data_IF_180364601257
#
_entry.id   IF_180364601257
#
_cell.length_a   1.000
_cell.length_b   1.000
_cell.length_c   1.000
_cell.angle_alpha   90.00
_cell.angle_beta   90.00
_cell.angle_gamma   90.00
#
_symmetry.space_group_name_H-M   'P 1'
#
loop_
_entity.id
_entity.type
_entity.pdbx_description
1 polymer ?
#
# COMPACT_ATOMS: atom_id res chain seq x y z
N UNK A 1 16.95 -15.98 -14.90
CA UNK A 1 18.15 -15.91 -14.26
C UNK A 1 18.43 -14.51 -14.19
N UNK A 2 18.43 -13.90 -13.61
CA UNK A 2 19.56 -12.54 -13.38
C UNK A 2 20.88 -12.76 -12.41
N UNK A 3 22.32 -13.03 -12.78
CA UNK A 3 22.95 -13.57 -11.75
C UNK A 3 24.30 -12.48 -12.34
N UNK A 4 25.30 -11.61 -10.97
CA UNK A 4 26.19 -10.72 -11.12
C UNK A 4 25.72 -9.74 -11.83
N UNK A 5 24.20 -9.08 -11.79
CA UNK A 5 24.12 -7.99 -12.26
C UNK A 5 24.13 -6.64 -11.52
N UNK A 6 25.35 -6.11 -12.10
CA UNK A 6 25.17 -4.46 -11.12
C UNK A 6 24.03 -3.14 -11.91
N UNK A 7 23.88 -2.37 -10.96
CA UNK A 7 23.20 -1.34 -11.66
C UNK A 7 23.32 -0.41 -10.69
N UNK A 8 23.54 0.89 -10.47
CA UNK A 8 23.68 2.07 -9.77
C UNK A 8 23.00 3.25 -10.38
N UNK A 9 22.85 4.72 -9.50
CA UNK A 9 21.88 5.42 -9.90
C UNK A 9 20.79 5.35 -11.20
N UNK A 10 19.69 4.76 -10.52
CA UNK A 10 18.69 4.31 -10.78
C UNK A 10 17.80 5.63 -10.47
N UNK A 11 17.06 6.50 -11.41
CA UNK A 11 15.45 7.20 -11.27
C UNK A 11 14.27 6.41 -12.10
N UNK A 12 13.67 5.93 -11.42
CA UNK A 12 12.41 5.44 -11.96
C UNK A 12 10.82 5.97 -11.41
N UNK A 13 10.21 5.98 -12.46
CA UNK A 13 8.44 6.51 -12.28
C UNK A 13 8.39 5.62 -10.76
N UNK A 14 6.85 5.40 -10.29
CA UNK A 14 6.74 5.00 -9.52
C UNK A 14 6.24 3.78 -9.78
N UNK A 15 5.78 3.35 -10.44
CA UNK A 15 4.90 2.01 -11.42
C UNK A 15 6.32 0.93 -11.69
N UNK A 16 7.80 1.58 -11.78
CA UNK A 16 8.90 0.96 -12.42
C UNK A 16 9.70 0.61 -11.11
N UNK A 17 10.80 0.03 -11.04
CA UNK A 17 11.72 0.19 -10.57
C UNK A 17 13.08 -0.33 -11.66
N UNK A 18 14.53 -0.28 -10.82
CA UNK A 18 16.01 -0.28 -11.23
C UNK A 18 15.93 -1.90 -12.18
N UNK A 19 15.47 -3.15 -11.79
CA UNK A 19 15.33 -4.25 -11.75
C UNK A 19 13.61 -4.30 -11.87
N UNK A 20 12.65 -4.53 -12.77
CA UNK A 20 11.48 -4.39 -12.54
C UNK A 20 10.79 -6.30 -13.25
N UNK A 21 10.66 -7.18 -12.82
CA UNK A 21 9.96 -8.43 -13.23
C UNK A 21 8.92 -8.48 -13.19
N UNK A 22 8.11 -8.91 -14.59
CA UNK A 22 6.39 -9.46 -14.40
C UNK A 22 6.39 -10.44 -15.05
N UNK A 23 5.20 -11.25 -14.73
CA UNK A 23 4.85 -12.33 -13.85
C UNK A 23 5.19 -13.66 -14.62
N UNK A 24 6.44 -14.20 -14.17
CA UNK A 24 7.55 -15.17 -14.79
C UNK A 24 7.90 -15.79 -13.69
N UNK A 25 8.92 -16.72 -13.64
CA UNK A 25 9.88 -17.38 -12.68
C UNK A 25 11.05 -16.47 -12.80
N UNK A 26 11.31 -15.98 -11.75
CA UNK A 26 12.84 -15.12 -11.82
C UNK A 26 13.60 -15.47 -10.42
N UNK A 27 14.63 -15.32 -10.54
CA UNK A 27 15.90 -15.79 -9.67
C UNK A 27 17.18 -14.29 -10.15
N UNK A 28 17.21 -13.84 -9.24
CA UNK A 28 18.28 -12.23 -9.06
C UNK A 28 18.96 -12.85 -8.08
N UNK A 29 19.83 -13.04 -8.70
CA UNK A 29 21.45 -13.76 -7.72
C UNK A 29 22.74 -13.07 -7.90
N UNK A 30 23.33 -12.96 -6.61
CA UNK A 30 24.64 -12.19 -6.96
C UNK A 30 25.15 -11.17 -7.16
N UNK A 31 24.10 -10.10 -7.13
CA UNK A 31 23.60 -8.59 -7.78
C UNK A 31 24.04 -7.58 -6.88
N UNK A 32 24.26 -6.44 -7.59
CA UNK A 32 24.62 -5.31 -6.92
C UNK A 32 23.89 -4.70 -7.31
N UNK A 33 22.97 -3.79 -6.34
CA UNK A 33 21.60 -2.46 -6.79
C UNK A 33 22.35 -1.61 -5.79
N UNK A 34 22.54 -0.24 -6.25
CA UNK A 34 22.89 0.60 -5.22
C UNK A 34 22.24 2.29 -5.33
N UNK A 35 22.41 3.33 -5.07
CA UNK A 35 21.60 4.65 -4.98
C UNK A 35 20.39 4.71 -5.69
N UNK A 36 19.56 3.69 -5.89
CA UNK A 36 17.79 4.22 -6.49
C UNK A 36 17.87 5.15 -6.05
N UNK A 37 16.82 5.88 -6.31
CA UNK A 37 16.24 7.20 -5.80
C UNK A 37 14.72 6.76 -5.74
N UNK A 38 14.22 5.78 -6.10
CA UNK A 38 12.83 5.11 -6.00
C UNK A 38 12.87 3.63 -5.64
N UNK A 39 12.04 2.89 -6.18
CA UNK A 39 12.09 1.52 -6.09
C UNK A 39 13.61 0.88 -6.67
N UNK A 40 14.01 -0.28 -6.31
CA UNK A 40 14.88 -0.93 -6.79
C UNK A 40 14.94 -2.56 -7.35
N UNK A 41 14.94 -2.79 -6.85
CA UNK A 41 13.89 -4.57 -7.20
C UNK A 41 13.11 -4.67 -7.40
N UNK A 42 11.87 -4.69 -8.05
CA UNK A 42 10.34 -5.67 -7.95
C UNK A 42 10.13 -6.54 -8.52
N UNK A 43 9.62 -7.63 -8.17
CA UNK A 43 9.10 -8.92 -8.65
C UNK A 43 7.24 -8.05 -8.89
N UNK A 44 6.63 -8.29 -10.17
CA UNK A 44 5.20 -8.27 -9.88
C UNK A 44 5.01 -9.91 -10.30
N UNK A 45 3.92 -10.28 -9.32
CA UNK A 45 3.77 -11.50 -9.52
C UNK A 45 2.21 -11.99 -10.28
N UNK A 46 1.78 -10.70 -9.76
CA UNK A 46 -0.32 -10.70 -10.63
C UNK A 46 -1.03 -9.75 -9.01
N UNK A 47 -2.22 -9.86 -9.23
CA UNK A 47 -2.82 -8.52 -8.54
C UNK A 47 -4.52 -9.20 -8.19
N UNK A 48 -4.47 -10.25 -7.55
CA UNK A 48 -5.28 -10.33 -6.83
C UNK A 48 -5.99 -11.68 -5.93
N UNK A 49 -6.72 -12.00 -5.15
CA UNK A 49 -6.96 -13.03 -4.56
C UNK A 49 -6.96 -14.31 -5.11
N UNK A 50 -7.17 -14.60 -6.18
CA UNK A 50 -8.06 -15.50 -6.61
C UNK A 50 -6.06 -16.56 -6.86
N UNK A 51 -6.28 -17.90 -7.33
CA UNK A 51 -4.93 -18.38 -7.78
C UNK A 51 -4.80 -18.41 -8.88
N UNK A 52 -5.79 -17.66 -9.77
CA UNK A 52 -5.48 -17.28 -10.98
C UNK A 52 -4.76 -16.15 -11.44
N UNK A 53 -4.13 -15.91 -10.83
CA UNK A 53 -2.91 -14.87 -11.35
C UNK A 53 -1.53 -15.43 -10.49
N UNK A 54 -1.69 -16.47 -9.44
CA UNK A 54 -0.15 -16.64 -8.93
C UNK A 54 -0.47 -18.00 -9.77
N UNK A 55 0.97 -18.45 -10.57
CA UNK A 55 1.22 -19.57 -11.15
C UNK A 55 1.74 -20.28 -10.14
N UNK A 56 1.07 -21.58 -9.74
CA UNK A 56 1.45 -22.54 -8.85
C UNK A 56 2.65 -22.84 -8.90
N UNK A 57 3.89 -22.95 -8.09
CA UNK A 57 5.28 -22.81 -7.96
C UNK A 57 5.52 -21.91 -8.85
N UNK A 58 5.56 -20.88 -9.06
CA UNK A 58 6.04 -19.34 -9.20
C UNK A 58 6.99 -19.03 -7.72
N UNK A 59 8.03 -18.69 -8.60
CA UNK A 59 9.73 -18.23 -7.86
C UNK A 59 10.00 -17.01 -8.61
N UNK A 60 9.63 -16.37 -7.64
CA UNK A 60 10.11 -15.02 -7.88
C UNK A 60 11.55 -14.55 -6.71
N UNK A 61 12.57 -15.18 -6.51
CA UNK A 61 13.56 -15.14 -5.74
C UNK A 61 14.67 -13.97 -6.00
N UNK A 62 14.74 -13.09 -4.61
CA UNK A 62 15.92 -12.42 -4.50
C UNK A 62 17.00 -13.39 -3.97
N UNK A 63 18.37 -13.16 -4.17
CA UNK A 63 18.82 -14.35 -3.36
C UNK A 63 20.17 -13.69 -3.33
N UNK A 64 21.15 -13.72 -2.49
CA UNK A 64 22.78 -13.38 -2.03
C UNK A 64 23.02 -12.07 -2.83
N UNK A 65 22.03 -10.93 -2.84
CA UNK A 65 22.45 -9.94 -3.57
C UNK A 65 22.61 -8.78 -2.36
N UNK A 66 23.25 -7.76 -2.67
CA UNK A 66 23.76 -6.40 -1.98
C UNK A 66 23.15 -5.25 -3.05
N UNK A 67 22.28 -4.72 -1.43
CA UNK A 67 21.53 -3.27 -1.61
C UNK A 67 22.25 -2.09 -0.77
N UNK A 68 22.44 -1.05 -1.18
CA UNK A 68 23.57 -0.17 -1.00
C UNK A 68 22.30 1.17 -1.31
N UNK A 69 21.78 2.15 -0.06
CA UNK A 69 21.11 3.02 -0.16
C UNK A 69 21.82 4.66 -1.19
N UNK A 70 23.28 4.25 -0.50
CA UNK A 70 24.14 5.85 -0.60
C UNK A 70 25.63 5.19 -0.86
N UNK A 71 26.38 5.03 -1.84
CA UNK A 71 28.02 5.16 -2.30
C UNK A 71 28.54 6.54 -2.04
N UNK A 72 28.02 7.20 -2.56
CA UNK A 72 28.67 8.67 -2.63
C UNK A 72 28.05 9.87 -1.39
N UNK A 73 28.41 9.47 -0.01
CA UNK A 73 27.80 10.30 0.76
C UNK A 73 28.31 12.01 0.30
N UNK A 74 29.28 11.96 0.02
CA UNK A 74 30.23 13.60 -0.26
C UNK A 74 29.72 13.96 -1.53
N UNK A 75 28.56 13.25 -2.67
CA UNK A 75 28.63 13.97 -3.78
C UNK A 75 26.65 14.12 -4.09
N UNK A 76 27.03 15.73 -3.82
CA UNK A 76 25.49 16.59 -3.54
C UNK A 76 24.87 15.54 -4.71
N UNK A 77 24.98 15.31 -5.88
CA UNK A 77 23.92 14.63 -7.27
C UNK A 77 23.84 13.48 -6.71
N UNK A 78 24.11 12.42 -6.09
CA UNK A 78 24.14 11.41 -5.75
C UNK A 78 23.43 11.30 -4.20
N UNK A 79 22.76 12.28 -3.88
CA UNK A 79 22.17 12.55 -2.37
C UNK A 79 21.01 11.29 -2.59
N UNK A 80 20.89 10.25 -1.56
CA UNK A 80 19.29 9.91 -1.24
C UNK A 80 18.20 10.93 -1.23
N UNK A 81 18.10 12.18 -1.42
CA UNK A 81 16.95 13.32 -1.81
C UNK A 81 16.98 13.34 -3.32
N UNK A 82 18.04 12.32 -3.83
CA UNK A 82 18.34 12.75 -5.75
C UNK A 82 18.68 13.94 -6.04
N UNK A 83 19.31 14.04 -6.97
CA UNK A 83 20.50 15.30 -7.97
C UNK A 83 19.88 17.08 -7.39
N UNK A 84 18.55 16.72 -7.59
CA UNK A 84 18.43 18.45 -6.67
C UNK A 84 17.32 18.30 -5.55
N UNK A 85 18.95 19.01 -4.71
CA UNK A 85 18.67 19.03 -3.16
C UNK A 85 19.47 20.68 -2.81
N UNK A 86 19.15 20.43 -1.73
CA UNK A 86 20.32 21.64 -1.09
C UNK A 86 21.60 22.53 -1.13
N UNK A 87 22.38 21.14 -1.16
CA UNK A 87 23.66 21.09 -1.85
C UNK A 87 24.08 21.25 -3.04
N UNK A 88 23.25 20.72 -3.86
CA UNK A 88 23.10 20.74 -6.02
C UNK A 88 23.02 22.13 -5.75
N UNK A 89 23.78 22.54 -7.11
CA UNK A 89 23.27 23.60 -8.33
C UNK A 89 22.23 23.54 -8.66
N UNK A 90 21.71 22.28 -9.03
CA UNK A 90 20.08 22.14 -9.94
C UNK A 90 19.02 22.30 -9.55
N UNK A 91 17.85 22.83 -10.13
CA UNK A 91 16.93 23.26 -9.93
C UNK A 91 15.77 22.59 -10.47
N UNK A 92 14.67 22.37 -9.96
CA UNK A 92 13.46 21.97 -11.26
C UNK A 92 13.00 22.88 -11.96
N UNK A 93 12.99 22.97 -13.32
CA UNK A 93 12.05 24.12 -14.12
C UNK A 93 10.79 23.98 -13.51
N UNK A 94 10.70 25.79 -13.48
CA UNK A 94 8.82 25.95 -13.44
C UNK A 94 8.12 26.55 -14.42
N UNK A 95 6.93 25.99 -14.62
CA UNK A 95 6.15 26.97 -15.25
C UNK A 95 6.26 28.12 -15.38
N UNK A 96 5.42 28.51 -16.79
CA UNK A 96 5.38 29.54 -17.18
C UNK A 96 4.63 30.91 -16.12
N UNK A 97 3.73 29.92 -15.32
CA UNK A 97 3.46 30.39 -13.91
C UNK A 97 4.21 30.91 -13.14
N UNK A 98 5.59 30.62 -13.38
CA UNK A 98 6.28 30.56 -11.94
C UNK A 98 6.29 29.12 -10.84
N UNK A 99 4.90 28.08 -11.36
CA UNK A 99 4.35 26.99 -10.55
C UNK A 99 5.52 25.71 -10.80
N UNK A 100 5.26 25.16 -10.24
CA UNK A 100 6.13 23.88 -9.76
C UNK A 100 5.17 22.60 -10.85
N UNK A 101 5.83 21.65 -11.51
CA UNK A 101 5.21 20.27 -11.61
C UNK A 101 5.27 19.37 -11.15
N UNK A 102 4.06 18.92 -10.46
CA UNK A 102 3.99 18.30 -9.14
C UNK A 102 4.37 16.44 -9.88
N UNK A 103 4.35 16.10 -11.12
CA UNK A 103 4.61 15.14 -11.60
C UNK A 103 5.98 14.62 -11.86
N UNK A 104 7.02 15.78 -12.43
CA UNK A 104 8.26 15.95 -12.63
C UNK A 104 9.23 16.66 -12.40
N UNK A 105 10.39 16.86 -12.41
CA UNK A 105 11.36 17.70 -11.96
C UNK A 105 12.04 17.49 -13.38
N UNK A 106 11.89 19.00 -14.21
CA UNK A 106 13.13 18.81 -15.47
C UNK A 106 13.97 19.54 -14.91
N UNK A 107 15.03 19.07 -15.85
CA UNK A 107 16.59 19.89 -15.93
C UNK A 107 16.44 20.21 -17.07
N UNK A 108 16.44 21.24 -17.38
CA UNK A 108 16.43 21.40 -19.07
C UNK A 108 18.08 22.05 -19.64
N UNK A 109 18.81 22.33 -19.19
CA UNK A 109 19.93 22.44 -19.15
C UNK A 109 21.12 21.12 -19.39
N UNK A 110 20.22 20.15 -18.74
CA UNK A 110 20.88 18.85 -18.35
C UNK A 110 20.20 17.95 -19.60
N UNK A 111 18.99 18.32 -19.94
CA UNK A 111 18.22 17.32 -20.74
C UNK A 111 17.39 16.05 -20.09
N UNK A 112 17.31 16.49 -18.71
CA UNK A 112 16.60 15.04 -17.80
C UNK A 112 15.44 15.29 -17.46
N UNK A 113 14.53 14.50 -17.67
CA UNK A 113 13.17 14.51 -16.25
C UNK A 113 13.09 13.58 -15.55
N UNK A 114 12.83 13.72 -14.37
CA UNK A 114 12.45 12.84 -13.39
C UNK A 114 11.39 12.56 -12.77
N UNK A 115 10.23 11.83 -13.38
CA UNK A 115 9.13 11.73 -12.74
C UNK A 115 9.25 11.41 -11.76
N UNK A 116 8.22 12.48 -11.16
CA UNK A 116 8.08 12.33 -9.46
C UNK A 116 5.89 11.89 -9.10
N UNK A 117 5.51 10.96 -8.16
CA UNK A 117 4.44 10.78 -7.98
C UNK A 117 4.67 10.92 -6.25
N UNK A 118 2.96 10.77 -6.15
CA UNK A 118 2.81 10.99 -4.23
C UNK A 118 3.45 9.34 -3.54
N UNK A 119 3.79 9.66 -2.71
CA UNK A 119 4.68 8.02 -2.06
C UNK A 119 5.88 7.76 -3.03
N UNK A 120 6.11 8.22 -3.49
CA UNK A 120 7.23 7.94 -4.85
C UNK A 120 7.97 8.71 -3.88
N UNK A 121 8.51 8.90 -3.08
CA UNK A 121 9.69 10.09 -2.52
C UNK A 121 10.74 9.35 -1.79
N UNK A 122 10.93 8.37 -1.56
CA UNK A 122 11.50 7.12 -0.51
C UNK A 122 12.43 6.66 -1.82
N UNK A 123 13.99 5.25 -1.64
CA UNK A 123 14.19 4.85 -1.52
C UNK A 123 13.36 3.49 -1.14
N UNK A 124 13.60 2.50 -1.96
CA UNK A 124 12.84 1.37 -1.80
C UNK A 124 13.50 0.15 -2.41
N UNK A 125 14.45 -0.39 -1.46
CA UNK A 125 15.95 -1.03 -2.54
C UNK A 125 15.26 -2.47 -3.00
N UNK A 126 14.41 -3.40 -1.78
CA UNK A 126 13.89 -4.13 -2.40
C UNK A 126 12.06 -3.60 -2.37
N UNK A 127 11.17 -3.59 -3.68
CA UNK A 127 9.95 -2.70 -3.26
C UNK A 127 9.20 -3.49 -3.58
N UNK A 128 8.15 -3.88 -2.88
CA UNK A 128 6.91 -4.45 -2.49
C UNK A 128 5.89 -4.63 -4.07
N UNK A 129 5.21 -4.70 -4.46
CA UNK A 129 4.25 -3.96 -5.72
C UNK A 129 3.78 -5.46 -6.26
N UNK A 130 2.53 -5.70 -6.01
CA UNK A 130 1.62 -6.96 -6.54
C UNK A 130 2.12 -8.04 -7.16
N UNK A 131 2.16 -8.48 -5.52
CA UNK A 131 1.74 -9.99 -5.03
C UNK A 131 3.08 -10.68 -4.85
N UNK A 132 3.38 -11.97 -4.15
CA UNK A 132 4.75 -13.09 -3.61
C UNK A 132 5.63 -12.27 -4.61
N UNK A 133 6.71 -11.63 -2.97
CA UNK A 133 8.30 -12.47 -3.78
C UNK A 133 8.94 -12.72 -2.37
N UNK A 134 9.85 -12.82 -2.84
CA UNK A 134 10.97 -13.97 -1.74
C UNK A 134 12.72 -13.08 -1.90
N UNK A 135 12.85 -13.31 -0.39
CA UNK A 135 13.97 -12.75 0.06
C UNK A 135 14.80 -13.98 0.83
N UNK A 136 15.75 -14.39 -0.19
CA UNK A 136 16.63 -15.43 0.91
C UNK A 136 18.75 -14.49 1.07
N UNK A 137 18.83 -14.52 2.81
CA UNK A 137 20.35 -14.16 2.00
C UNK A 137 20.45 -12.80 1.64
N UNK A 138 20.00 -11.74 1.49
CA UNK A 138 20.26 -10.40 0.96
C UNK A 138 20.88 -9.19 2.45
N UNK A 139 22.12 -8.69 1.25
CA UNK A 139 22.40 -7.81 2.49
C UNK A 139 22.18 -6.69 1.91
N UNK A 140 22.25 -5.86 3.32
CA UNK A 140 21.38 -3.92 3.16
C UNK A 140 22.47 -3.39 3.94
N UNK A 141 22.46 -1.92 3.16
CA UNK A 141 23.80 -0.78 3.61
C UNK A 141 23.94 0.08 3.59
N UNK A 142 23.94 1.16 4.15
CA UNK A 142 24.28 2.55 4.24
C UNK A 142 22.85 3.20 3.40
N UNK A 143 21.93 2.98 3.74
CA UNK A 143 20.52 2.79 3.57
C UNK A 143 19.75 4.54 4.87
N UNK A 144 20.14 5.40 4.43
CA UNK A 144 19.12 6.66 5.25
C UNK A 144 18.43 7.59 5.10
N UNK A 145 17.84 7.73 6.55
CA UNK A 145 16.45 8.39 6.42
C UNK A 145 17.42 9.93 5.79
N UNK A 146 16.54 10.57 5.19
CA UNK A 146 16.90 12.38 4.40
C UNK A 146 16.32 13.21 5.17
N UNK A 147 16.90 13.78 6.36
CA UNK A 147 16.21 14.80 6.93
C UNK A 147 15.99 16.33 6.34
N UNK A 148 14.94 17.35 6.58
CA UNK A 148 14.94 18.26 6.13
C UNK A 148 14.96 19.48 6.95
N UNK A 149 15.53 20.34 7.27
CA UNK A 149 15.32 21.39 8.34
C UNK A 149 13.69 22.12 8.43
N UNK A 150 13.51 21.98 9.65
CA UNK A 150 12.33 22.20 10.35
C UNK A 150 11.36 23.71 9.77
N UNK A 151 12.83 24.47 9.34
CA UNK A 151 12.79 25.67 9.04
C UNK A 151 12.44 25.76 7.47
N UNK A 152 12.68 25.11 6.86
CA UNK A 152 12.42 24.84 5.48
C UNK A 152 11.51 23.98 5.21
N UNK A 153 11.07 22.68 6.09
CA UNK A 153 9.98 22.00 5.51
C UNK A 153 9.39 21.92 6.75
N UNK A 154 8.48 22.63 7.34
CA UNK A 154 7.08 21.89 8.45
C UNK A 154 6.37 21.06 8.51
N UNK A 155 5.52 20.65 9.29
CA UNK A 155 4.38 19.48 9.30
C UNK A 155 3.44 20.83 9.21
N UNK A 156 2.36 20.88 8.56
CA UNK A 156 1.27 21.16 7.69
C UNK A 156 1.42 22.39 6.49
N UNK A 157 2.51 22.43 5.92
CA UNK A 157 2.86 23.05 5.11
C UNK A 157 2.11 22.85 3.43
N UNK A 158 1.36 21.46 3.55
CA UNK A 158 1.17 20.79 2.48
C UNK A 158 2.24 20.74 1.18
N UNK A 159 3.16 21.21 0.85
CA UNK A 159 4.54 21.17 -0.10
C UNK A 159 5.81 22.17 0.89
N UNK A 160 7.22 21.54 0.05
CA UNK A 160 8.21 21.92 0.92
C UNK A 160 9.22 22.43 -0.18
N UNK A 161 8.64 22.38 -1.56
CA UNK A 161 9.71 22.27 -2.64
C UNK A 161 10.80 23.81 -2.61
N UNK A 162 9.82 24.99 -2.42
CA UNK A 162 10.56 26.48 -2.54
C UNK A 162 11.58 26.70 -1.64
N UNK A 163 11.14 25.75 -0.29
CA UNK A 163 12.37 25.98 1.06
C UNK A 163 13.07 24.76 1.30
N UNK A 164 13.28 23.77 0.87
CA UNK A 164 14.17 22.74 0.96
C UNK A 164 15.05 22.72 -0.40
N UNK A 165 14.79 23.05 -1.71
CA UNK A 165 15.01 23.10 -2.94
C UNK A 165 14.88 21.15 -3.39
N UNK A 166 14.26 20.88 -2.78
CA UNK A 166 14.07 19.23 -2.85
C UNK A 166 12.85 18.89 -3.98
N UNK A 167 13.80 18.02 -5.02
CA UNK A 167 12.32 17.55 -5.82
C UNK A 167 11.65 16.99 -5.50
N UNK A 168 11.73 15.99 -4.28
CA UNK A 168 10.52 15.51 -4.18
C UNK A 168 9.56 16.28 -2.36
N UNK A 169 10.10 17.84 -2.76
CA UNK A 169 9.08 18.61 -1.61
C UNK A 169 7.67 19.48 -2.15
N UNK A 170 7.32 19.01 -3.84
CA UNK A 170 6.47 19.14 -4.52
C UNK A 170 5.34 18.00 -4.71
N UNK A 171 5.87 16.69 -4.45
CA UNK A 171 4.90 15.54 -4.03
C UNK A 171 4.37 15.21 -2.75
N UNK A 172 3.24 15.13 -2.64
CA UNK A 172 2.72 14.48 -0.91
C UNK A 172 3.38 13.63 -0.78
N UNK A 173 3.26 13.07 0.30
CA UNK A 173 3.54 11.55 1.38
C UNK A 173 4.83 11.93 1.91
N UNK A 174 5.76 12.90 2.39
CA UNK A 174 6.88 12.79 2.93
C UNK A 174 6.74 13.58 4.64
N UNK A 175 6.73 12.22 5.28
CA UNK A 175 6.32 12.13 6.67
C UNK A 175 7.02 13.06 7.60
N UNK A 176 6.46 13.48 9.33
CA UNK A 176 6.95 14.02 9.48
C UNK A 176 7.94 13.26 11.15
N UNK A 177 8.64 13.27 11.05
CA UNK A 177 9.50 12.83 12.60
C UNK A 177 8.89 13.12 13.59
N UNK A 178 8.18 12.91 14.44
CA UNK A 178 7.41 13.25 15.87
C UNK A 178 8.85 13.32 16.72
N UNK A 179 9.92 12.74 16.87
CA UNK A 179 11.02 12.51 17.27
C UNK A 179 12.00 13.42 17.38
N UNK A 180 12.49 13.99 16.24
CA UNK A 180 13.48 14.51 15.52
C UNK A 180 12.58 16.22 15.29
N UNK A 181 11.41 16.56 15.52
CA UNK A 181 10.83 17.14 14.94
C UNK A 181 10.60 18.15 13.59
N UNK A 182 10.99 16.93 12.48
CA UNK A 182 11.32 17.03 11.27
C UNK A 182 11.02 16.34 9.87
N UNK A 183 10.33 16.79 9.32
CA UNK A 183 10.28 16.51 7.91
C UNK A 183 11.31 15.29 7.17
N UNK A 184 11.09 14.43 6.71
CA UNK A 184 12.25 13.09 6.55
C UNK A 184 11.61 12.25 4.91
N UNK A 185 12.48 12.09 4.26
CA UNK A 185 12.38 11.29 3.49
C UNK A 185 12.79 9.58 4.00
N UNK A 186 11.79 8.76 4.14
CA UNK A 186 12.10 7.75 4.75
C UNK A 186 13.84 6.64 4.36
N UNK A 187 13.29 6.54 3.16
CA UNK A 187 14.70 5.48 2.27
C UNK A 187 14.33 4.02 3.59
N UNK A 188 14.04 2.63 3.11
CA UNK A 188 14.22 2.02 3.31
C UNK A 188 14.41 0.48 2.87
N UNK A 189 15.18 -0.21 3.21
CA UNK A 189 15.88 -1.56 2.58
C UNK A 189 14.41 -2.00 1.68
N UNK A 190 13.19 -2.44 2.62
CA UNK A 190 12.05 -3.35 2.26
C UNK A 190 10.95 -2.58 2.21
N UNK A 191 10.28 -1.84 1.46
CA UNK A 191 9.02 -1.26 1.22
C UNK A 191 7.90 -1.09 0.10
N UNK A 192 6.87 -0.80 0.31
CA UNK A 192 5.75 -0.95 -0.02
C UNK A 192 5.65 0.44 -1.28
N UNK A 193 5.56 0.20 -3.06
CA UNK A 193 5.48 0.46 -3.62
C UNK A 193 4.38 2.21 -3.42
N UNK A 194 3.07 1.33 -3.01
CA UNK A 194 2.14 2.65 -3.01
C UNK A 194 1.79 2.68 -1.59
N UNK A 195 0.68 3.75 -0.93
CA UNK A 195 0.52 4.02 0.31
C UNK A 195 -0.27 2.61 0.47
N UNK A 196 -0.42 2.28 1.56
CA UNK A 196 -1.55 0.82 2.02
C UNK A 196 -1.21 -0.73 2.40
N UNK A 197 -0.04 -0.56 2.10
CA UNK A 197 0.52 -2.19 1.82
C UNK A 197 -0.40 -2.96 1.48
N UNK A 198 0.01 -4.08 0.72
CA UNK A 198 -0.72 -4.74 -0.39
C UNK A 198 -0.47 -6.44 0.32
N UNK A 199 -1.61 -7.21 0.18
CA UNK A 199 -1.64 -8.59 0.40
C UNK A 199 -1.95 -9.33 -0.75
N UNK A 200 -1.41 -10.36 -1.34
CA UNK A 200 -1.96 -11.07 -2.25
C UNK A 200 -1.91 -12.58 -1.72
N UNK A 201 -2.30 -13.18 -1.83
CA UNK A 201 -1.58 -14.59 -1.26
C UNK A 201 -1.13 -15.59 -2.38
N UNK A 202 -0.04 -16.32 -2.29
CA UNK A 202 0.64 -16.53 -1.00
C UNK A 202 1.73 -15.04 -0.65
N UNK A 203 1.74 -14.70 0.59
CA UNK A 203 2.38 -13.79 0.84
C UNK A 203 4.04 -13.83 0.97
N UNK A 204 4.59 -12.62 1.36
CA UNK A 204 6.12 -12.20 1.13
C UNK A 204 6.14 -13.12 2.16
N UNK A 205 7.63 -13.72 2.00
CA UNK A 205 8.40 -14.60 2.96
C UNK A 205 10.15 -13.80 2.71
N UNK A 206 10.91 -14.12 4.03
CA UNK A 206 12.32 -13.50 4.05
C UNK A 206 12.79 -14.82 4.93
N UNK A 207 14.11 -14.65 4.75
CA UNK A 207 15.36 -15.60 5.51
C UNK A 207 16.50 -14.75 5.23
N UNK A 208 17.37 -15.05 6.43
CA UNK A 208 18.79 -15.00 6.44
C UNK A 208 19.35 -13.53 6.14
N UNK A 209 18.29 -12.77 5.96
CA UNK A 209 18.80 -10.97 5.95
C UNK A 209 19.80 -10.46 6.62
N UNK A 210 21.02 -9.58 6.40
CA UNK A 210 21.93 -8.77 6.56
C UNK A 210 21.57 -7.37 6.51
N UNK A 211 21.54 -6.78 8.04
CA UNK A 211 21.56 -5.00 7.92
C UNK A 211 22.53 -4.90 8.23
N UNK A 212 23.49 -4.04 7.78
CA UNK A 212 24.67 -3.20 8.71
C UNK A 212 23.87 -2.30 9.61
N UNK A 213 24.56 -2.18 10.80
CA UNK A 213 24.37 -0.55 11.54
C UNK A 213 23.95 0.32 11.10
N UNK A 214 24.23 0.58 9.23
CA UNK A 214 24.12 1.95 8.35
C UNK A 214 22.55 2.14 8.21
N UNK A 215 21.88 0.80 8.44
CA UNK A 215 20.55 0.96 7.69
C UNK A 215 19.79 1.11 8.64
N UNK A 216 19.04 2.32 8.87
CA UNK A 216 17.74 3.19 9.56
C UNK A 216 16.60 2.12 9.83
N UNK A 217 15.79 2.34 7.77
CA UNK A 217 14.80 1.74 8.23
C UNK A 217 15.02 0.30 7.41
N UNK A 218 14.59 -0.94 8.56
CA UNK A 218 14.67 -2.42 7.36
C UNK A 218 13.51 -2.38 6.84
N UNK A 219 12.23 -2.17 7.27
CA UNK A 219 10.84 -2.39 6.66
C UNK A 219 10.20 -0.89 6.64
N UNK A 220 9.23 -0.38 5.61
CA UNK A 220 8.70 0.60 5.58
C UNK A 220 7.20 0.67 5.07
N UNK A 221 6.32 0.97 5.79
CA UNK A 221 4.53 0.71 5.60
C UNK A 221 3.97 1.87 5.54
N UNK A 222 3.79 2.39 4.70
CA UNK A 222 2.60 3.99 4.16
C UNK A 222 1.05 3.22 5.15
N UNK A 223 0.78 3.08 6.05
CA UNK A 223 -0.94 3.11 6.45
C UNK A 223 -1.39 4.10 6.32
N UNK A 224 -2.87 3.94 5.83
CA UNK A 224 -3.99 5.31 5.00
C UNK A 224 -4.69 5.69 6.63
N UNK A 225 -4.54 6.91 6.49
CA UNK A 225 -4.94 8.29 7.55
C UNK A 225 -6.34 8.27 7.28
N UNK A 226 -7.47 6.82 7.63
CA UNK A 226 -8.70 7.20 7.43
C UNK A 226 -9.93 7.54 9.05
N UNK A 227 -10.35 8.32 8.73
CA UNK A 227 -11.60 8.84 10.08
C UNK A 227 -12.39 7.33 9.97
N UNK A 228 -12.39 7.33 11.56
CA UNK A 228 -12.87 5.95 12.20
C UNK A 228 -14.31 6.44 12.45
N UNK A 229 -14.91 5.59 11.89
CA UNK A 229 -16.76 5.81 11.76
C UNK A 229 -17.49 6.82 10.92
N UNK A 230 -16.53 7.09 10.13
CA UNK A 230 -17.20 8.37 9.53
C UNK A 230 -18.14 8.11 8.46
N UNK A 231 -19.15 8.66 7.91
CA UNK A 231 -20.07 8.73 6.89
C UNK A 231 -19.61 8.08 6.14
N UNK A 232 -18.59 7.77 5.26
CA UNK A 232 -17.96 7.60 4.35
C UNK A 232 -17.22 6.06 4.77
N UNK A 233 -16.99 5.37 3.59
CA UNK A 233 -16.29 4.25 3.90
C UNK A 233 -14.69 4.51 4.12
N UNK A 234 -14.24 5.78 3.50
CA UNK A 234 -12.13 5.88 3.20
C UNK A 234 -12.41 7.23 3.07
N UNK A 235 -13.12 7.82 4.43
CA UNK A 235 -12.80 8.93 4.53
C UNK A 235 -11.40 9.90 5.19
N UNK A 236 -10.58 10.41 4.44
CA UNK A 236 -9.15 11.06 4.92
C UNK A 236 -9.13 11.79 5.86
N UNK A 237 -8.64 11.12 6.87
CA UNK A 237 -8.42 12.02 8.21
C UNK A 237 -7.47 13.42 7.94
N UNK A 238 -7.70 14.30 7.91
CA UNK A 238 -6.82 15.79 7.19
C UNK A 238 -6.15 16.05 8.55
N UNK A 239 -7.17 15.98 9.52
CA UNK A 239 -6.28 16.51 11.00
C UNK A 239 -5.33 16.12 11.67
N UNK A 240 -5.44 14.30 11.24
CA UNK A 240 -4.25 13.63 11.49
C UNK A 240 -2.91 13.41 10.03
N UNK A 241 -3.15 13.85 8.98
CA UNK A 241 -2.44 13.90 8.17
C UNK A 241 -1.81 14.81 8.27
N UNK A 242 -2.42 16.39 8.45
CA UNK A 242 -1.84 17.53 8.90
C UNK A 242 -0.60 17.60 10.20
N UNK A 243 -0.62 16.46 10.93
CA UNK A 243 0.25 16.65 12.09
C UNK A 243 1.38 15.22 11.72
N UNK A 244 1.18 14.34 10.82
CA UNK A 244 1.78 13.07 10.38
C UNK A 244 2.58 13.65 9.45
N UNK A 245 2.25 13.97 8.35
CA UNK A 245 2.80 14.59 7.26
C UNK A 245 3.17 15.93 6.95
N UNK A 246 4.17 16.54 6.31
CA UNK A 246 4.52 17.97 6.01
C UNK A 246 4.34 18.33 4.15
N UNK A 247 4.55 17.44 3.65
CA UNK A 247 3.68 16.99 2.36
C UNK A 247 2.24 16.16 2.29
N UNK A 248 1.22 17.09 1.46
CA UNK A 248 -0.05 16.19 1.82
C UNK A 248 -1.00 17.25 0.63
N UNK A 249 -2.05 16.50 0.44
CA UNK A 249 -3.17 17.12 -0.67
C UNK A 249 -4.32 16.77 0.45
N UNK A 250 -5.20 18.13 1.06
CA UNK A 250 -5.99 18.05 1.90
C UNK A 250 -7.51 17.51 1.03
N UNK A 251 -8.10 17.30 1.96
CA UNK A 251 -9.87 16.46 1.32
C UNK A 251 -10.44 18.07 1.08
N UNK A 252 -11.17 17.90 -0.33
CA UNK A 252 -12.31 18.92 -0.37
C UNK A 252 -13.33 18.67 0.39
N UNK A 253 -14.02 19.76 0.06
CA UNK A 253 -15.29 20.39 1.28
C UNK A 253 -16.17 19.35 1.36
N UNK A 254 -16.48 18.51 0.59
CA UNK A 254 -17.34 17.21 0.39
C UNK A 254 -16.74 15.49 1.28
N UNK A 255 -15.68 16.15 1.72
CA UNK A 255 -14.89 14.83 2.74
C UNK A 255 -14.48 14.25 1.17
N UNK A 256 -14.01 14.16 0.43
CA UNK A 256 -13.72 13.69 -1.11
C UNK A 256 -12.38 14.17 -1.82
N UNK A 257 -11.49 12.85 -1.75
CA UNK A 257 -10.34 13.23 -2.69
C UNK A 257 -9.70 12.98 -1.20
N UNK A 258 -8.74 14.12 -1.20
CA UNK A 258 -6.62 14.14 -0.07
C UNK A 258 -5.86 12.97 -0.47
N UNK A 259 -4.82 13.30 0.68
CA UNK A 259 -3.72 12.39 0.48
C UNK A 259 -3.51 10.52 0.19
N UNK A 260 -4.75 10.03 1.00
CA UNK A 260 -5.05 8.55 0.52
C UNK A 260 -6.31 8.19 0.12
N UNK A 261 -6.60 8.87 -1.34
CA UNK A 261 -7.91 9.16 -2.19
C UNK A 261 -7.92 7.80 -3.85
N UNK A 262 -6.52 7.89 -4.00
CA UNK A 262 -6.17 7.11 -4.94
C UNK A 262 -5.98 5.75 -4.28
N UNK A 263 -6.52 4.52 -4.41
CA UNK A 263 -6.14 3.15 -3.64
C UNK A 263 -6.69 2.04 -4.62
N UNK A 264 -6.54 0.88 -5.03
CA UNK A 264 -6.86 0.01 -5.39
C UNK A 264 -7.98 -0.61 -3.73
N UNK A 265 -8.61 -1.77 -4.27
CA UNK A 265 -9.56 -3.13 -3.23
C UNK A 265 -8.44 -3.63 -2.63
N UNK A 266 -7.32 -3.95 -2.60
CA UNK A 266 -6.56 -4.64 -2.42
C UNK A 266 -5.07 -4.07 -1.43
N UNK A 267 -4.85 -2.62 -1.45
CA UNK A 267 -4.25 -1.37 -0.54
C UNK A 267 -5.02 -1.52 0.75
N UNK A 268 -4.46 -1.90 1.95
CA UNK A 268 -4.90 -1.98 3.39
C UNK A 268 -4.23 -3.00 4.01
N UNK A 269 -3.51 -3.96 3.56
CA UNK A 269 -3.30 -5.28 4.39
C UNK A 269 -1.76 -5.26 4.00
N UNK A 270 -0.79 -5.23 5.05
CA UNK A 270 0.36 -5.50 4.78
C UNK A 270 0.95 -7.48 5.63
N UNK A 271 1.22 -7.97 4.46
CA UNK A 271 1.98 -9.12 5.85
C UNK A 271 3.04 -9.55 5.25
N UNK A 272 4.28 -9.78 6.45
CA UNK A 272 4.99 -10.37 5.55
C UNK A 272 5.80 -11.32 6.74
N UNK A 273 6.17 -12.37 6.27
CA UNK A 273 6.59 -13.62 6.88
C UNK A 273 8.12 -13.39 6.81
N UNK A 274 8.47 -13.21 8.22
CA UNK A 274 9.98 -13.62 8.66
C UNK A 274 10.19 -14.92 9.18
N UNK A 275 10.64 -15.87 8.25
CA UNK A 275 10.98 -17.07 8.58
C UNK A 275 11.61 -17.18 9.82
N UNK A 276 13.09 -16.31 9.85
CA UNK A 276 14.20 -16.47 10.93
C UNK A 276 14.07 -15.61 11.89
N UNK A 277 13.70 -14.62 11.79
CA UNK A 277 13.77 -13.30 12.51
C UNK A 277 15.08 -12.13 11.98
N UNK A 278 15.47 -12.68 10.91
CA UNK A 278 16.28 -11.65 10.16
C UNK A 278 15.96 -10.38 10.16
N UNK A 279 14.28 -10.41 9.84
CA UNK A 279 13.60 -8.60 9.56
C UNK A 279 13.31 -8.04 11.02
N UNK A 280 12.60 -8.72 11.32
CA UNK A 280 11.38 -8.50 12.86
C UNK A 280 11.95 -8.72 13.94
N UNK A 281 13.57 -9.33 13.93
CA UNK A 281 14.10 -9.48 15.92
C UNK A 281 13.78 -10.84 16.14
N UNK A 282 12.54 -11.31 16.05
CA UNK A 282 11.64 -12.38 16.31
C UNK A 282 11.61 -13.72 15.27
N UNK A 283 11.40 -14.59 15.85
CA UNK A 283 11.49 -15.53 15.22
C UNK A 283 9.73 -16.56 14.76
N UNK A 284 9.45 -16.56 13.40
CA UNK A 284 8.31 -17.52 13.38
C UNK A 284 7.50 -16.62 13.34
N UNK A 285 7.49 -15.20 12.75
CA UNK A 285 6.36 -14.55 12.98
C UNK A 285 5.69 -13.25 12.29
N UNK A 286 4.81 -12.69 11.95
CA UNK A 286 4.13 -12.03 10.81
C UNK A 286 4.45 -10.54 10.82
N UNK A 287 4.77 -9.68 10.09
CA UNK A 287 4.80 -8.51 10.32
C UNK A 287 3.12 -7.96 9.36
N UNK A 288 2.43 -7.88 10.45
CA UNK A 288 1.37 -6.72 9.09
C UNK A 288 1.51 -5.14 9.80
N UNK A 289 0.47 -4.21 9.61
CA UNK A 289 0.18 -2.99 9.65
C UNK A 289 0.09 -2.52 10.84
N UNK A 290 -0.04 -1.70 10.86
CA UNK A 290 -0.64 -0.84 12.67
C UNK A 290 -2.48 -0.77 12.99
N UNK A 291 -3.14 -0.94 11.46
CA UNK A 291 -4.62 -0.69 11.95
C UNK A 291 -5.03 -1.11 13.14
N UNK A 292 -5.99 -0.95 13.85
CA UNK A 292 -5.94 -1.40 14.95
C UNK A 292 -7.50 -2.44 15.12
N UNK A 293 -7.77 -3.03 13.47
CA UNK A 293 -8.51 -4.04 13.59
C UNK A 293 -7.57 -5.26 13.74
N UNK A 294 -6.07 -5.50 13.55
CA UNK A 294 -5.37 -6.33 13.64
C UNK A 294 -4.77 -6.49 15.01
N UNK A 295 -5.48 -5.48 16.03
CA UNK A 295 -4.56 -5.93 17.19
C UNK A 295 -5.02 -7.26 17.71
N UNK A 296 -3.94 -7.75 18.13
CA UNK A 296 -3.66 -9.06 18.94
C UNK A 296 -3.35 -8.95 20.55
N UNK A 297 -3.35 -10.04 20.94
CA UNK A 297 -3.01 -10.41 22.86
C UNK A 297 -1.59 -10.12 22.54
N UNK A 298 -0.86 -10.58 21.99
CA UNK A 298 0.39 -10.53 21.65
C UNK A 298 0.91 -9.97 20.27
N UNK A 299 1.54 -8.97 20.49
CA UNK A 299 2.25 -8.15 19.26
C UNK A 299 3.35 -7.17 19.66
N UNK A 300 4.19 -7.04 18.79
CA UNK A 300 4.71 -5.70 18.93
C UNK A 300 5.29 -4.99 18.05
N UNK A 301 6.27 -3.55 17.91
CA UNK A 301 5.81 -3.25 16.86
C UNK A 301 7.56 -3.35 16.15
N UNK A 302 7.24 -4.15 15.14
CA UNK A 302 8.56 -4.47 14.31
C UNK A 302 9.90 -4.03 14.43
N UNK A 303 11.17 -4.56 14.54
CA UNK A 303 12.30 -3.98 14.81
C UNK A 303 12.79 -2.57 13.72
N UNK A 304 13.34 -1.82 13.22
CA UNK A 304 13.66 -0.83 12.72
C UNK A 304 12.92 -0.47 11.81
N UNK A 305 11.40 -0.59 11.88
CA UNK A 305 10.50 -0.23 10.68
C UNK A 305 10.27 1.49 11.05
N UNK A 306 9.97 1.93 11.56
CA UNK A 306 9.85 3.66 11.88
C UNK A 306 8.23 3.29 12.49
N UNK A 307 8.36 2.06 13.24
CA UNK A 307 6.61 1.94 13.83
C UNK A 307 5.63 2.44 12.83
N UNK A 308 5.81 1.35 11.49
CA UNK A 308 4.95 1.58 10.40
C UNK A 308 4.37 -0.20 10.06
N UNK A 309 4.95 -0.67 11.25
CA UNK A 309 4.60 -2.35 11.32
C UNK A 309 5.07 -2.96 12.52
N UNK A 310 3.76 -4.01 12.99
CA UNK A 310 3.56 -4.70 14.12
C UNK A 310 3.96 -6.25 13.62
N UNK A 311 5.00 -6.83 14.63
CA UNK A 311 5.05 -8.15 14.49
C UNK A 311 4.30 -8.91 15.62
N UNK A 312 3.90 -10.23 14.94
CA UNK A 312 2.34 -11.19 15.72
C UNK A 312 2.96 -12.33 15.26
N UNK A 313 2.59 -13.26 16.16
CA UNK A 313 3.04 -14.73 16.01
C UNK A 313 2.11 -15.72 16.03
N UNK A 314 0.70 -14.98 15.58
CA UNK A 314 -0.56 -15.80 14.87
C UNK A 314 0.00 -15.87 13.57
N UNK A 315 -0.65 -16.54 13.21
CA UNK A 315 -1.15 -16.65 11.61
C UNK A 315 -2.49 -15.82 11.39
N UNK A 316 -2.24 -15.60 9.91
CA UNK A 316 -3.43 -14.58 8.97
C UNK A 316 -3.68 -15.59 7.85
N UNK A 317 -5.15 -15.34 7.73
CA UNK A 317 -6.35 -15.62 6.57
C UNK A 317 -6.41 -15.01 5.66
N UNK A 318 -6.91 -15.13 4.28
CA UNK A 318 -7.53 -14.77 3.58
C UNK A 318 -9.32 -14.69 4.00
N UNK A 319 -9.74 -14.04 4.36
CA UNK A 319 -11.19 -13.80 4.52
C UNK A 319 -11.93 -13.71 3.50
N UNK A 320 -13.00 -14.17 2.91
CA UNK A 320 -13.77 -13.61 1.12
C UNK A 320 -15.29 -13.63 2.05
N UNK A 321 -16.04 -13.15 1.40
CA UNK A 321 -17.72 -12.60 0.88
C UNK A 321 -17.94 -12.52 -0.11
N UNK A 322 -18.20 -13.54 -1.11
CA UNK A 322 -19.15 -13.59 -2.49
C UNK A 322 -20.86 -13.63 -2.45
N UNK A 323 -21.60 -12.60 -3.21
CA UNK A 323 -22.76 -12.80 -2.91
C UNK A 323 -23.69 -14.15 -3.21
N UNK A 324 -24.55 -14.33 -2.81
CA UNK A 324 -25.24 -15.63 -2.72
C UNK A 324 -25.80 -15.76 -4.41
N UNK A 325 -25.84 -15.10 -5.05
CA UNK A 325 -25.78 -15.60 -6.81
C UNK A 325 -24.94 -15.92 -7.22
N UNK A 326 -23.27 -15.73 -6.38
CA UNK A 326 -22.50 -15.96 -7.59
C UNK A 326 -22.20 -18.12 -6.96
N UNK A 327 -22.96 -18.37 -6.16
CA UNK A 327 -22.62 -19.46 -6.01
C UNK A 327 -24.04 -20.35 -6.50
N UNK A 328 -25.16 -19.35 -6.69
CA UNK A 328 -25.66 -20.08 -7.31
C UNK A 328 -25.67 -20.36 -9.34
N UNK A 329 -24.65 -19.55 -9.38
CA UNK A 329 -24.19 -19.01 -10.91
C UNK A 329 -25.48 -18.88 -11.56
N UNK A 330 -25.59 -17.41 -10.78
CA UNK A 330 -27.09 -16.53 -11.65
C UNK A 330 -26.69 -15.06 -11.32
N UNK A 331 -24.94 -14.85 -10.73
CA UNK A 331 -24.84 -13.39 -10.88
C UNK A 331 -24.68 -12.63 -12.09
N UNK A 332 -25.11 -11.53 -11.98
CA UNK A 332 -24.96 -10.72 -13.11
C UNK A 332 -26.32 -10.24 -12.87
N UNK A 333 -26.99 -9.28 -14.55
CA UNK A 333 -28.24 -8.80 -14.86
C UNK A 333 -29.62 -10.06 -14.64
N UNK A 334 -30.34 -9.50 -14.39
CA UNK A 334 -31.82 -10.09 -15.00
C UNK A 334 -32.63 -9.50 -16.46
N UNK A 335 -32.80 -10.99 -16.89
CA UNK A 335 -33.13 -10.50 -18.60
C UNK A 335 -34.52 -9.44 -18.30
N UNK A 336 -34.81 -7.64 -18.56
CA UNK A 336 -35.80 -7.00 -18.32
C UNK A 336 -37.25 -7.09 -18.22
N UNK A 337 -37.35 -8.51 -19.00
CA UNK A 337 -39.02 -8.61 -19.39
C UNK A 337 -39.17 -10.20 -19.12
N UNK A 338 -37.87 -11.04 -19.06
CA UNK A 338 -38.53 -12.54 -18.30
C UNK A 338 -37.94 -12.66 -16.70
N UNK A 339 -37.29 -11.88 -16.59
CA UNK A 339 -36.54 -12.08 -15.11
C UNK A 339 -35.54 -12.97 -14.96
N UNK A 340 -35.44 -13.97 -15.94
CA UNK A 340 -33.79 -14.79 -15.43
C UNK A 340 -32.83 -14.54 -15.49
N UNK A 341 -31.70 -15.28 -14.97
CA UNK A 341 -30.46 -14.37 -14.62
C UNK A 341 -30.52 -14.60 -16.44
N UNK A 342 -28.92 -13.35 -16.33
CA UNK A 342 -28.23 -12.87 -17.41
C UNK A 342 -27.02 -12.54 -16.92
N UNK A 343 -25.63 -12.77 -17.76
CA UNK A 343 -24.79 -12.45 -17.91
C UNK A 343 -24.21 -11.39 -18.94
N UNK A 344 -25.09 -11.40 -20.23
CA UNK A 344 -25.21 -10.83 -21.22
C UNK A 344 -26.27 -10.54 -21.93
N UNK A 345 -26.46 -10.00 -22.92
CA UNK A 345 -27.87 -9.35 -23.66
C UNK A 345 -28.05 -10.99 -24.75
N UNK A 346 -27.36 -11.74 -25.08
CA UNK A 346 -27.38 -13.23 -25.68
C UNK A 346 -28.27 -13.98 -24.81
N UNK A 347 -28.10 -13.72 -23.41
CA UNK A 347 -29.01 -15.08 -22.48
C UNK A 347 -30.36 -14.70 -22.77
N UNK A 348 -30.80 -13.38 -22.87
CA UNK A 348 -31.79 -12.98 -23.34
C UNK A 348 -32.97 -13.89 -23.70
N UNK A 349 -33.96 -13.77 -24.58
CA UNK A 349 -34.97 -14.50 -25.21
C UNK A 349 -35.05 -13.09 -26.30
N UNK A 350 -34.53 -12.86 -27.87
CA UNK A 350 -34.70 -11.93 -28.72
C UNK A 350 -36.46 -11.44 -28.49
N UNK A 351 -36.76 -10.77 -27.94
CA UNK A 351 -38.26 -10.25 -27.99
C UNK A 351 -37.68 -8.57 -27.73
N UNK A 352 -38.65 -7.67 -27.59
CA UNK A 352 -38.71 -6.22 -28.01
C UNK A 352 -38.62 -6.22 -26.08
N UNK A 353 -37.01 -4.96 -26.14
CA UNK A 353 -36.51 -4.39 -24.92
C UNK A 353 -36.33 -5.39 -23.99
N UNK A 354 -35.98 -6.72 -24.27
CA UNK A 354 -35.59 -7.69 -23.10
C UNK A 354 -34.03 -8.17 -23.35
N UNK A 355 -33.42 -6.81 -22.72
CA UNK A 355 -31.70 -6.94 -22.83
C UNK A 355 -31.51 -7.36 -21.28
N UNK A 356 -30.47 -7.80 -20.83
CA UNK A 356 -29.88 -7.88 -19.24
C UNK A 356 -30.22 -6.56 -19.07
N UNK A 357 -30.46 -6.73 -17.75
CA UNK A 357 -30.46 -5.65 -16.59
C UNK A 357 -29.57 -5.67 -15.49
N UNK A 358 -28.39 -5.30 -15.67
CA UNK A 358 -26.68 -5.43 -14.54
C UNK A 358 -26.75 -4.48 -13.68
N UNK A 359 -28.31 -4.11 -13.27
CA UNK A 359 -27.88 -2.78 -12.74
C UNK A 359 -27.42 -3.51 -11.25
N UNK A 360 -27.13 -4.50 -10.52
CA UNK A 360 -27.14 -5.32 -10.03
C UNK A 360 -25.76 -5.81 -9.82
N UNK A 361 -24.64 -5.38 -11.39
CA UNK A 361 -23.53 -5.43 -11.14
C UNK A 361 -22.45 -5.04 -10.46
N UNK A 362 -23.36 -4.27 -9.23
CA UNK A 362 -22.40 -3.12 -8.36
C UNK A 362 -20.96 -4.02 -7.39
N UNK A 363 -21.60 -5.32 -7.45
CA UNK A 363 -20.57 -6.21 -6.52
C UNK A 363 -19.87 -7.08 -7.35
N UNK A 364 -19.58 -6.43 -8.89
CA UNK A 364 -18.76 -6.67 -10.03
C UNK A 364 -18.05 -5.35 -10.00
N UNK A 365 -18.35 -4.59 -9.47
CA UNK A 365 -17.16 -2.99 -9.77
C UNK A 365 -16.07 -3.17 -9.02
N UNK A 366 -14.86 -3.05 -9.02
CA UNK A 366 -14.19 -2.90 -8.21
C UNK A 366 -14.26 -1.52 -7.32
N UNK A 367 -13.86 -2.18 -5.73
CA UNK A 367 -13.34 -1.47 -4.43
C UNK A 367 -12.29 -0.04 -4.48
N UNK A 368 -11.83 0.09 -5.28
CA UNK A 368 -10.58 0.72 -5.89
C UNK A 368 -10.99 2.45 -5.95
N UNK A 369 -12.05 2.99 -4.83
CA UNK A 369 -12.19 4.26 -5.10
C UNK A 369 -12.44 5.11 -3.45
N UNK A 370 -12.45 6.23 -2.87
CA UNK A 370 -12.84 6.51 -1.81
C UNK A 370 -14.70 6.54 -1.83
N UNK A 371 -15.08 6.28 -2.59
CA UNK A 371 -16.98 6.04 -3.15
C UNK A 371 -17.29 4.51 -2.80
N UNK A 372 -16.15 3.40 -2.66
CA UNK A 372 -16.53 1.88 -2.48
C UNK A 372 -17.06 2.04 -1.08
N UNK A 373 -18.00 1.14 -1.04
CA UNK A 373 -18.69 0.69 0.46
C UNK A 373 -17.90 -0.14 1.06
N UNK A 374 -17.21 -0.92 0.10
CA UNK A 374 -16.64 -1.75 1.26
C UNK A 374 -17.17 -2.93 2.37
N UNK A 375 -17.25 -4.54 2.33
CA UNK A 375 -18.17 -5.01 3.28
C UNK A 375 -17.35 -4.74 4.61
N UNK A 376 -18.36 -4.18 5.90
CA UNK A 376 -17.87 -4.20 7.05
C UNK A 376 -17.54 -5.52 7.63
N UNK A 377 -16.45 -4.89 8.06
CA UNK A 377 -15.53 -6.55 9.08
C UNK A 377 -15.06 -6.30 10.24
N UNK A 378 -15.61 -6.89 11.53
CA UNK A 378 -15.65 -6.44 12.37
C UNK A 378 -14.80 -7.34 13.16
N UNK A 379 -13.92 -7.18 14.03
CA UNK A 379 -13.25 -7.99 14.97
C UNK A 379 -13.94 -8.35 16.19
N UNK A 380 -14.62 -8.96 16.79
CA UNK A 380 -15.47 -9.26 18.09
C UNK A 380 -14.33 -9.26 19.37
N UNK A 381 -13.23 -9.79 19.27
CA UNK A 381 -12.30 -10.36 20.14
C UNK A 381 -11.62 -8.69 20.63
N UNK A 382 -11.91 -8.44 22.22
CA UNK A 382 -10.93 -7.39 22.62
C UNK A 382 -9.43 -7.82 23.05
N UNK A 383 -8.22 -6.91 23.05
CA UNK A 383 -7.21 -7.51 23.75
C UNK A 383 -7.14 -6.85 25.16
N UNK A 384 -6.37 -7.21 26.46
CA UNK A 384 -6.43 -6.82 27.69
C UNK A 384 -6.18 -5.22 27.57
N UNK A 385 -5.44 -4.92 27.01
CA UNK A 385 -5.51 -3.49 26.43
C UNK A 385 -7.02 -2.65 25.96
N UNK A 386 -7.67 -3.45 25.25
CA UNK A 386 -8.65 -2.04 24.58
C UNK A 386 -9.94 -2.17 25.28
N UNK A 387 -11.32 -1.69 25.63
CA UNK A 387 -12.40 -1.65 26.28
C UNK A 387 -13.49 -1.95 25.32
N UNK A 388 -14.67 -2.10 25.64
CA UNK A 388 -15.82 -2.78 24.96
C UNK A 388 -16.22 -1.79 23.90
N UNK A 389 -15.70 0.14 23.99
CA UNK A 389 -15.87 0.81 23.25
C UNK A 389 -14.70 1.26 22.20
N UNK A 390 -13.65 0.65 22.41
CA UNK A 390 -12.61 0.41 21.66
C UNK A 390 -12.96 0.98 19.95
N UNK A 391 -12.77 2.24 19.44
CA UNK A 391 -12.81 2.40 17.58
C UNK A 391 -11.49 1.65 17.16
N UNK A 392 -11.75 1.42 15.83
CA UNK A 392 -10.92 0.75 15.21
C UNK A 392 -10.75 -0.80 15.18
N UNK A 393 -12.05 -1.53 15.75
CA UNK A 393 -12.57 -3.27 15.53
C UNK A 393 -12.95 -3.31 14.00
N UNK A 394 -12.97 -2.32 13.06
CA UNK A 394 -13.83 -2.38 12.06
C UNK A 394 -12.72 -2.06 10.59
N UNK A 395 -12.61 -3.19 10.04
CA UNK A 395 -12.41 -2.73 8.78
C UNK A 395 -12.96 -2.96 7.21
N UNK A 396 -12.48 -2.16 6.48
CA UNK A 396 -13.81 -2.66 5.20
C UNK A 396 -13.08 -3.89 4.32
N UNK A 397 -13.90 -5.03 3.94
CA UNK A 397 -13.47 -5.61 2.76
C UNK A 397 -13.92 -5.23 1.53
N UNK A 398 -12.50 -5.23 0.86
CA UNK A 398 -12.60 -4.57 -0.53
C UNK A 398 -12.53 -5.48 -1.79
N UNK A 399 -12.54 -5.47 -2.91
CA UNK A 399 -12.60 -6.73 -3.95
C UNK A 399 -11.73 -5.81 -5.37
N UNK A 400 -11.75 -6.57 -5.87
CA UNK A 400 -11.33 -6.20 -7.66
C UNK A 400 -12.79 -5.90 -8.33
N UNK A 401 -12.94 -5.66 -9.87
CA UNK A 401 -13.64 -6.07 -10.78
C UNK A 401 -14.13 -7.33 -11.01
N UNK A 402 -14.17 -8.68 -9.59
CA UNK A 402 -15.59 -9.62 -9.93
C UNK A 402 -16.04 -9.69 -8.60
N UNK A 403 -16.83 -10.30 -8.74
CA UNK A 403 -17.98 -10.60 -7.43
C UNK A 403 -17.46 -11.10 -6.21
N UNK A 404 -16.22 -10.58 -5.79
CA UNK A 404 -15.79 -11.13 -4.11
C UNK A 404 -15.39 -9.87 -3.70
N UNK A 405 -15.61 -9.78 -2.19
CA UNK A 405 -14.57 -8.84 -1.42
C UNK A 405 -13.61 -9.28 -0.48
N UNK A 406 -12.51 -9.21 -0.20
CA UNK A 406 -11.66 -10.15 0.90
C UNK A 406 -10.88 -9.10 2.33
N UNK A 407 -10.45 -9.47 3.00
CA UNK A 407 -9.76 -9.04 4.14
C UNK A 407 -8.69 -9.73 4.55
N UNK A 408 -7.90 -9.30 5.15
CA UNK A 408 -6.90 -10.30 6.28
C UNK A 408 -7.69 -10.47 7.08
N UNK A 409 -7.38 -11.89 7.85
CA UNK A 409 -8.18 -11.89 9.30
C UNK A 409 -6.94 -12.59 10.48
N UNK A 410 -6.69 -12.59 11.59
CA UNK A 410 -6.41 -13.45 12.23
C UNK A 410 -6.73 -14.59 12.63
N UNK A 411 -6.15 -15.60 12.22
CA UNK A 411 -6.63 -17.21 12.20
C UNK A 411 -7.23 -17.07 13.79
N UNK A 412 -8.40 -18.42 14.06
CA UNK A 412 -9.36 -18.51 15.07
C UNK A 412 -9.26 -17.00 15.96
N UNK A 413 -9.48 -16.09 15.20
CA UNK A 413 -10.63 -15.55 15.56
C UNK A 413 -11.53 -15.19 15.43
N UNK A 414 -12.53 -14.01 16.35
CA UNK A 414 -14.24 -13.96 15.72
C UNK A 414 -14.54 -12.75 15.61
N UNK A 415 -15.19 -12.93 14.20
CA UNK A 415 -15.77 -11.92 13.56
C UNK A 415 -16.85 -12.18 13.25
N UNK A 416 -17.25 -10.74 12.85
CA UNK A 416 -18.85 -10.47 12.58
C UNK A 416 -18.84 -9.35 11.01
N UNK A 417 -19.81 -9.76 10.24
CA UNK A 417 -20.03 -9.21 8.93
C UNK A 417 -21.22 -8.56 8.62
N UNK A 418 -21.27 -7.16 8.68
CA UNK A 418 -22.68 -6.34 8.62
C UNK A 418 -23.17 -7.02 7.12
N UNK A 419 -24.31 -7.14 6.68
CA UNK A 419 -25.17 -7.48 5.03
C UNK A 419 -25.77 -6.52 5.56
N UNK A 420 -26.38 -6.35 6.33
CA UNK A 420 -28.16 -5.42 6.64
C UNK A 420 -28.07 -3.87 5.81
N UNK A 421 -26.79 -3.66 5.45
CA UNK A 421 -26.93 -2.25 4.42
C UNK A 421 -28.04 -2.44 3.34
N UNK A 422 -28.50 -1.62 3.41
CA UNK A 422 -29.64 -1.58 1.89
C UNK A 422 -28.56 -0.99 0.80
N UNK A 423 -29.16 -1.42 -0.37
CA UNK A 423 -28.54 -1.49 -1.99
C UNK A 423 -28.43 -0.11 -2.14
N UNK A 424 -29.70 1.06 -1.74
CA UNK A 424 -29.19 2.44 -1.77
C UNK A 424 -27.78 2.99 -1.52
N UNK A 425 -28.19 2.34 -0.37
CA UNK A 425 -26.28 3.28 1.03
C UNK A 425 -24.92 2.80 0.20
N UNK A 426 -25.21 0.92 -0.04
CA UNK A 426 -24.29 0.61 -0.53
C UNK A 426 -23.58 1.05 -1.83
N UNK A 427 -24.51 1.53 -2.61
CA UNK A 427 -24.62 2.50 -3.84
C UNK A 427 -23.56 3.68 -3.87
N UNK A 428 -24.43 4.53 -2.57
CA UNK A 428 -24.23 5.69 -2.12
C UNK A 428 -22.54 5.83 -1.58
N UNK A 429 -22.16 4.81 -0.97
CA UNK A 429 -20.84 4.72 -0.37
C UNK A 429 -21.29 4.96 1.12
N UNK A 430 -22.34 4.61 1.40
CA UNK A 430 -22.80 5.29 2.60
C UNK A 430 -22.37 4.38 4.00
N UNK A 431 -22.09 5.11 5.20
CA UNK A 431 -22.34 4.21 6.61
C UNK A 431 -23.34 4.55 7.05
N UNK A 432 -24.44 4.14 6.97
CA UNK A 432 -26.07 3.97 7.43
C UNK A 432 -26.03 3.65 8.95
N UNK A 433 -25.26 2.13 9.01
CA UNK A 433 -25.62 1.43 10.12
C UNK A 433 -25.18 2.11 11.56
N UNK A 434 -25.77 2.22 12.00
CA UNK A 434 -25.36 2.12 13.90
C UNK A 434 -24.57 1.30 14.05
N UNK A 435 -23.66 1.60 15.11
CA UNK A 435 -22.74 -0.18 16.06
C UNK A 435 -23.90 -0.60 15.78
N UNK A 436 -23.44 -2.22 15.06
CA UNK A 436 -24.45 -3.69 14.58
C UNK A 436 -24.09 -4.20 15.88
N UNK A 437 -25.25 -4.51 16.69
CA UNK A 437 -24.98 -5.70 17.67
C UNK A 437 -24.70 -6.82 16.72
N UNK A 438 -23.48 -7.80 17.10
CA UNK A 438 -23.57 -9.08 16.45
C UNK A 438 -24.05 -10.13 15.85
N UNK A 439 -24.67 -10.23 14.60
CA UNK A 439 -25.43 -11.06 14.27
C UNK A 439 -25.06 -12.79 13.51
N UNK A 440 -23.89 -12.71 13.07
CA UNK A 440 -23.26 -13.94 12.47
C UNK A 440 -21.74 -13.55 12.85
N UNK A 441 -21.48 -15.51 13.46
CA UNK A 441 -20.10 -15.83 13.25
C UNK A 441 -19.50 -16.36 11.77
N UNK A 442 -18.81 -16.42 11.41
CA UNK A 442 -18.07 -16.65 10.38
C UNK A 442 -17.06 -18.25 10.68
N UNK A 443 -16.99 -18.53 12.03
CA UNK A 443 -15.71 -19.13 12.02
C UNK A 443 -16.35 -20.63 13.68
N UNK A 444 -17.29 -20.76 12.72
CA UNK A 444 -18.05 -22.05 13.43
C UNK A 444 -18.16 -23.40 12.75
#
# INVERSE_FOLDING_TARGET
MLDRFTTAFNWTETNFSAIWLRPQWYLVINSVISDVQNAGLTFVTGGDYTESNFIPGQWQLARQNVFVGQTQPNNPLASSAGPVNDSSSLKCARRKDNAYVGNYCLLEDEGVTIQLSNFANNQRLFNIYDGPSFEDSNAFFDIKKTFFENSKCNVGQSNCVDSTNSMYGSVPGMPYDKTKKECFLPNAAIAWKQSNGFYYPPAFHSSNLYFRDSVDIRHFVIEPLFVQGSKFAFETDDARVKTDYCTFTPSNAEKLGGLFSNFSAIDRQTILNDDDGSLTGLKGTISVNEDAFFNAPTETIECQSESTAKTSPYDYVTTVVYPGCVAKKNCGGVCKSERKPCAQDSDCASIPNNSCDDTNAFWMSDCGSSFCYGVPLYRQLLTKNESANTKGQEIRMMGMNFFQRSNLTANHGVYYIDTTVSDANQRAGLLLAPLQKPSLNVFK
#
